data_IF_640631494578
#
_entry.id   IF_640631494578
#
_cell.length_a   1.000
_cell.length_b   1.000
_cell.length_c   1.000
_cell.angle_alpha   90.00
_cell.angle_beta   90.00
_cell.angle_gamma   90.00
#
_symmetry.space_group_name_H-M   'P 1'
#
loop_
_entity.id
_entity.type
_entity.pdbx_description
1 polymer ?
#
# COMPACT_ATOMS: atom_id res chain seq x y z
N UNK A 1 -13.23 6.22 -49.44
CA UNK A 1 -13.31 7.56 -48.84
C UNK A 1 -13.87 7.59 -47.67
N UNK A 2 -15.31 7.50 -47.71
CA UNK A 2 -15.46 7.57 -46.18
C UNK A 2 -15.23 6.72 -45.45
N UNK A 3 -14.87 5.10 -45.84
CA UNK A 3 -14.50 4.56 -44.77
C UNK A 3 -13.31 4.41 -44.23
N UNK A 4 -12.73 4.96 -44.92
CA UNK A 4 -11.37 5.72 -43.82
C UNK A 4 -11.82 7.09 -42.81
N UNK A 5 -12.49 7.51 -43.02
CA UNK A 5 -12.83 8.40 -41.85
C UNK A 5 -13.40 8.17 -40.72
N UNK A 6 -14.74 6.23 -41.66
CA UNK A 6 -15.14 5.95 -39.99
C UNK A 6 -13.86 5.26 -38.92
N UNK A 7 -12.82 4.36 -39.80
CA UNK A 7 -12.17 4.07 -39.67
C UNK A 7 -11.20 4.84 -38.56
N UNK A 8 -10.75 6.24 -38.99
CA UNK A 8 -9.95 6.69 -38.15
C UNK A 8 -10.72 7.14 -37.20
N UNK A 9 -11.81 7.69 -37.29
CA UNK A 9 -13.20 8.16 -36.20
C UNK A 9 -12.85 6.72 -34.51
N UNK A 10 -12.89 5.74 -35.54
CA UNK A 10 -13.32 4.37 -34.38
C UNK A 10 -11.54 4.01 -33.69
N UNK A 11 -10.33 4.61 -34.52
CA UNK A 11 -9.30 4.46 -33.74
C UNK A 11 -8.84 5.52 -32.75
N UNK A 12 -9.76 6.71 -33.17
CA UNK A 12 -9.69 7.78 -32.19
C UNK A 12 -10.23 7.82 -30.86
N UNK A 13 -11.57 6.81 -31.13
CA UNK A 13 -12.34 6.57 -29.50
C UNK A 13 -11.44 5.68 -28.74
N UNK A 14 -11.00 4.64 -29.51
CA UNK A 14 -10.44 3.35 -28.68
C UNK A 14 -9.35 3.79 -28.11
N UNK A 15 -8.39 5.12 -28.32
CA UNK A 15 -7.39 6.01 -28.09
C UNK A 15 -7.92 6.57 -26.74
N UNK A 16 -9.01 6.89 -26.93
CA UNK A 16 -9.63 7.77 -25.47
C UNK A 16 -10.09 7.07 -24.17
N UNK A 17 -10.78 5.71 -24.91
CA UNK A 17 -11.04 4.60 -23.61
C UNK A 17 -10.02 4.40 -22.84
N UNK A 18 -8.71 4.52 -23.61
CA UNK A 18 -7.71 4.25 -23.35
C UNK A 18 -7.28 4.52 -21.62
N UNK A 19 -7.51 6.00 -21.37
CA UNK A 19 -7.05 6.97 -20.93
C UNK A 19 -8.03 6.87 -19.66
N UNK A 20 -9.36 6.16 -19.34
CA UNK A 20 -9.87 6.00 -18.71
C UNK A 20 -9.54 4.74 -17.43
N UNK A 21 -8.49 4.39 -17.79
CA UNK A 21 -7.81 3.78 -16.46
C UNK A 21 -6.77 4.73 -15.77
N UNK A 22 -6.98 5.11 -14.79
CA UNK A 22 -6.60 6.00 -13.95
C UNK A 22 -5.76 5.17 -12.68
N UNK A 23 -4.89 5.71 -12.36
CA UNK A 23 -4.01 5.67 -11.09
C UNK A 23 -3.38 6.97 -10.18
N UNK A 24 -2.93 6.20 -9.00
CA UNK A 24 -2.59 7.21 -7.63
C UNK A 24 -1.67 6.62 -7.16
N UNK A 25 -0.77 7.83 -6.66
CA UNK A 25 0.02 7.09 -6.01
C UNK A 25 0.13 7.37 -4.76
N UNK A 26 -0.08 6.17 -3.81
CA UNK A 26 0.02 6.42 -2.23
C UNK A 26 1.36 6.62 -1.13
N UNK A 27 1.72 7.33 -0.79
CA UNK A 27 2.77 7.55 -0.40
C UNK A 27 3.16 8.07 1.41
N UNK A 28 3.99 8.38 1.85
CA UNK A 28 4.38 8.63 3.21
C UNK A 28 5.37 8.21 3.78
N UNK A 29 5.16 8.23 5.16
CA UNK A 29 6.31 7.69 6.58
C UNK A 29 6.20 6.84 6.86
N UNK A 30 6.49 5.94 7.77
CA UNK A 30 6.70 4.61 8.32
C UNK A 30 7.60 4.90 9.64
N UNK A 31 6.71 4.85 10.77
CA UNK A 31 7.70 5.05 12.32
C UNK A 31 7.42 3.60 13.20
N UNK A 32 8.40 3.90 14.21
CA UNK A 32 8.10 3.10 14.97
C UNK A 32 7.42 3.85 16.28
N UNK A 33 7.16 3.25 17.03
CA UNK A 33 6.48 4.07 18.07
C UNK A 33 7.14 4.87 19.13
N UNK A 34 8.26 4.55 19.01
CA UNK A 34 8.85 5.82 19.73
C UNK A 34 9.73 6.92 18.25
N UNK A 35 8.56 6.82 17.17
CA UNK A 35 9.32 8.13 15.98
C UNK A 35 10.31 7.83 15.19
N UNK A 36 10.83 7.01 15.60
CA UNK A 36 11.89 7.14 14.36
C UNK A 36 11.73 5.78 13.27
N UNK A 37 12.28 6.20 12.09
CA UNK A 37 12.09 6.18 10.31
C UNK A 37 12.09 4.09 10.59
N UNK A 38 11.22 3.73 9.95
CA UNK A 38 11.73 2.15 9.81
C UNK A 38 11.75 2.11 8.17
N UNK A 39 12.98 1.04 7.89
CA UNK A 39 13.48 0.83 6.72
C UNK A 39 12.96 -0.64 6.36
N UNK A 40 13.09 -0.92 5.18
CA UNK A 40 12.46 -2.42 4.85
C UNK A 40 11.67 -2.48 5.42
N UNK A 41 10.17 -1.73 5.38
CA UNK A 41 8.59 -2.28 5.54
C UNK A 41 8.11 -2.53 4.13
N UNK A 42 7.80 -3.79 4.08
CA UNK A 42 6.79 -4.46 3.27
C UNK A 42 5.71 -3.75 2.85
N UNK A 43 4.88 -3.09 2.25
CA UNK A 43 3.53 -2.47 2.07
C UNK A 43 2.98 -3.46 0.45
N UNK A 44 1.84 -3.70 0.37
CA UNK A 44 1.25 -4.57 -0.18
C UNK A 44 -0.25 -4.22 -0.45
N UNK A 45 -0.22 -4.43 -1.26
CA UNK A 45 -1.91 -4.42 -1.66
C UNK A 45 -2.61 -5.59 -1.55
N UNK A 46 -3.27 -5.63 -0.42
CA UNK A 46 -4.03 -7.23 -0.08
C UNK A 46 -4.83 -7.52 -0.95
N UNK A 47 -4.32 -9.78 -1.58
CA UNK A 47 -4.59 -10.27 -2.57
C UNK A 47 -4.15 -9.80 -3.49
N UNK A 48 -3.00 -9.06 -3.92
CA UNK A 48 -2.26 -8.86 -4.95
C UNK A 48 -0.95 -9.35 -4.79
N UNK A 49 0.08 -8.78 -6.09
CA UNK A 49 1.33 -8.90 -5.88
C UNK A 49 1.96 -7.43 -6.18
N UNK A 50 0.49 -6.45 -5.90
CA UNK A 50 1.57 -4.98 -5.93
C UNK A 50 1.95 -4.83 -4.38
N UNK A 51 2.96 -4.08 -4.37
CA UNK A 51 3.59 -3.82 -3.44
C UNK A 51 4.83 -2.88 -3.56
N UNK A 52 5.60 -2.55 -2.23
CA UNK A 52 6.92 -1.70 -2.22
C UNK A 52 7.37 -1.70 -0.99
N UNK A 53 8.76 -1.50 -0.95
CA UNK A 53 9.12 -1.30 0.15
C UNK A 53 9.73 0.51 0.78
N UNK A 54 9.77 0.00 2.48
CA UNK A 54 10.28 1.89 2.51
C UNK A 54 11.98 1.57 2.38
N UNK A 55 12.38 3.12 2.56
CA UNK A 55 13.46 3.41 2.76
C UNK A 55 14.30 3.83 3.59
N UNK A 56 15.42 4.19 4.11
CA UNK A 56 16.24 4.32 5.08
C UNK A 56 15.08 5.33 5.98
N UNK A 57 14.64 6.48 5.46
CA UNK A 57 13.72 7.57 5.90
C UNK A 57 12.70 6.88 6.55
N UNK A 58 12.10 5.71 6.45
CA UNK A 58 11.09 5.15 6.31
C UNK A 58 9.80 5.22 5.36
N UNK A 59 10.06 6.39 3.87
CA UNK A 59 9.25 6.38 3.07
C UNK A 59 9.01 5.18 2.32
N UNK A 60 7.76 5.23 1.68
CA UNK A 60 7.14 4.68 0.71
C UNK A 60 6.46 5.13 -0.17
N UNK A 61 6.49 4.70 -1.65
CA UNK A 61 5.38 5.39 -2.65
C UNK A 61 4.99 4.03 -3.19
N UNK A 62 3.63 3.81 -3.36
CA UNK A 62 3.03 2.77 -3.87
C UNK A 62 2.15 3.25 -4.85
N UNK A 63 1.67 3.03 -6.14
CA UNK A 63 1.01 2.93 -7.09
C UNK A 63 -0.05 1.97 -6.89
N UNK A 64 -1.40 2.73 -7.32
CA UNK A 64 -2.58 1.88 -6.63
C UNK A 64 -3.81 2.15 -8.03
N UNK A 65 -4.37 1.54 -8.27
CA UNK A 65 -5.65 1.70 -9.49
C UNK A 65 -6.41 1.92 -9.18
N UNK A 66 -7.38 3.12 -9.14
CA UNK A 66 -8.26 4.09 -8.56
C UNK A 66 -9.77 3.63 -9.00
N UNK A 67 -10.57 3.95 -8.10
CA UNK A 67 -11.95 3.48 -8.14
C UNK A 67 -12.28 2.95 -7.31
N UNK A 68 -11.70 1.69 -6.83
CA UNK A 68 -12.13 0.94 -5.76
C UNK A 68 -11.50 0.63 -4.51
N UNK A 69 -11.85 0.00 -3.50
CA UNK A 69 -11.17 0.22 -1.98
C UNK A 69 -10.02 -0.50 -2.21
N UNK A 70 -9.07 -0.02 -1.32
CA UNK A 70 -7.20 -0.62 -1.38
C UNK A 70 -7.20 -0.97 0.33
N UNK A 71 -7.13 -2.44 0.21
CA UNK A 71 -6.35 -2.20 1.21
C UNK A 71 -4.89 -2.66 1.72
N UNK A 72 -4.00 -1.64 2.28
CA UNK A 72 -2.96 -1.95 2.28
C UNK A 72 -2.13 -2.77 3.44
N UNK A 73 -1.33 -3.69 3.52
CA UNK A 73 -0.77 -4.09 4.50
C UNK A 73 0.80 -3.87 5.04
N UNK A 74 1.52 -3.13 5.81
CA UNK A 74 2.17 -3.22 5.88
C UNK A 74 3.14 -4.44 7.56
N UNK A 75 3.97 -5.00 6.88
CA UNK A 75 5.16 -6.18 7.54
C UNK A 75 6.63 -5.68 7.54
N UNK A 76 7.00 -6.06 8.85
CA UNK A 76 8.21 -6.02 9.21
C UNK A 76 8.67 -6.53 10.24
N UNK A 77 9.64 -7.37 10.16
CA UNK A 77 10.33 -8.18 11.08
C UNK A 77 10.45 -7.64 12.47
N UNK A 78 10.29 -8.24 13.51
CA UNK A 78 9.80 -7.42 15.00
C UNK A 78 8.73 -6.98 14.78
N UNK A 79 7.86 -6.33 13.98
CA UNK A 79 6.81 -6.02 14.55
C UNK A 79 5.51 -6.32 13.84
N UNK A 80 4.13 -5.56 14.32
CA UNK A 80 2.95 -6.26 14.32
C UNK A 80 2.76 -5.24 12.58
N UNK A 81 1.87 -6.94 12.33
CA UNK A 81 1.36 -6.24 10.91
C UNK A 81 0.54 -4.63 11.10
N UNK A 82 0.26 -3.87 10.20
CA UNK A 82 -0.39 -2.87 10.34
C UNK A 82 -1.54 -3.54 8.98
N UNK A 83 -2.46 -2.95 9.02
CA UNK A 83 -3.55 -2.82 7.93
C UNK A 83 -4.54 -1.32 7.99
N UNK A 84 -4.20 -0.78 6.71
CA UNK A 84 -5.36 0.24 6.50
C UNK A 84 -5.96 0.36 5.09
N UNK A 85 -7.07 0.25 4.79
CA UNK A 85 -8.63 0.24 4.79
C UNK A 85 -9.07 1.77 3.71
N UNK A 86 -8.90 1.66 2.56
CA UNK A 86 -9.02 2.75 2.14
C UNK A 86 -10.33 2.92 1.08
N UNK A 87 -11.28 3.23 2.05
CA UNK A 87 -12.55 3.17 0.90
C UNK A 87 -12.83 3.37 -0.83
N UNK A 88 -12.23 3.93 -0.88
CA UNK A 88 -11.68 4.98 -2.51
C UNK A 88 -11.04 5.10 -2.69
N UNK A 89 -9.87 5.04 -3.61
CA UNK A 89 -8.85 5.92 -4.22
C UNK A 89 -9.45 6.60 -5.20
N UNK A 90 -9.20 7.58 -5.31
CA UNK A 90 -9.46 8.83 -6.81
C UNK A 90 -8.26 9.51 -6.64
N UNK A 91 -7.48 9.91 -6.15
CA UNK A 91 -6.03 10.58 -6.35
C UNK A 91 -5.27 10.11 -5.25
N UNK A 92 -3.93 11.03 -5.84
CA UNK A 92 -2.54 10.96 -5.05
C UNK A 92 -2.75 11.28 -3.51
N UNK A 93 -2.41 10.21 -2.66
CA UNK A 93 -2.24 10.96 -0.99
C UNK A 93 -1.28 10.60 -0.31
N UNK A 94 -1.21 10.98 0.96
CA UNK A 94 0.00 10.65 1.53
C UNK A 94 -1.11 9.52 3.02
N UNK A 95 -0.55 8.49 3.52
CA UNK A 95 -0.47 7.91 4.13
C UNK A 95 0.98 7.60 4.91
N UNK A 96 0.67 8.39 6.49
CA UNK A 96 1.94 8.42 7.55
C UNK A 96 1.35 6.83 8.35
N UNK A 97 2.37 5.73 8.67
CA UNK A 97 2.05 4.59 9.32
C UNK A 97 2.21 4.56 10.57
N UNK A 98 2.19 4.26 12.28
CA UNK A 98 3.09 3.80 12.87
C UNK A 98 3.14 2.48 13.18
N UNK A 99 4.01 1.70 13.10
CA UNK A 99 4.08 0.33 13.43
C UNK A 99 4.34 -0.34 15.20
N UNK A 100 4.16 -1.08 15.87
CA UNK A 100 4.63 -1.35 17.19
C UNK A 100 4.72 -2.45 16.67
N UNK A 101 6.05 -2.89 18.21
CA UNK A 101 7.26 -3.97 18.29
C UNK A 101 5.76 -4.84 18.56
N UNK A 102 6.17 -5.83 17.95
CA UNK A 102 5.66 -7.26 18.15
C UNK A 102 5.62 -7.76 19.46
N UNK A 103 5.33 -7.85 20.47
CA UNK A 103 4.95 -7.73 21.17
C UNK A 103 5.85 -9.13 22.16
N UNK A 104 6.59 -8.58 22.13
CA UNK A 104 7.38 -9.93 22.68
C UNK A 104 7.55 -10.59 23.91
N UNK A 105 6.29 -9.66 24.08
CA UNK A 105 5.81 -10.07 25.18
C UNK A 105 5.56 -11.23 24.93
N UNK A 106 5.35 -11.06 24.07
CA UNK A 106 4.54 -12.53 23.52
C UNK A 106 5.46 -13.27 23.90
N UNK A 107 6.61 -13.09 24.24
CA UNK A 107 7.41 -14.00 23.95
C UNK A 107 7.43 -13.86 26.12
N UNK A 108 7.34 -13.22 26.55
CA UNK A 108 7.48 -13.07 27.62
C UNK A 108 6.44 -13.37 28.43
N UNK A 109 5.80 -12.98 27.48
CA UNK A 109 4.81 -12.88 28.69
C UNK A 109 4.73 -14.64 28.67
N UNK A 110 4.37 -15.15 27.76
CA UNK A 110 4.25 -16.03 27.42
C UNK A 110 5.30 -17.08 28.63
N UNK A 111 6.48 -16.34 28.76
CA UNK A 111 7.64 -17.08 29.71
C UNK A 111 6.57 -17.04 30.76
N UNK A 112 6.69 -16.04 30.94
CA UNK A 112 5.79 -15.95 32.31
C UNK A 112 4.52 -16.57 32.86
N UNK A 113 3.80 -16.91 31.84
CA UNK A 113 2.53 -17.48 32.08
C UNK A 113 3.22 -18.96 31.71
N UNK A 114 3.76 -18.78 31.12
CA UNK A 114 4.12 -20.10 30.76
C UNK A 114 4.76 -20.70 32.04
N UNK A 115 5.49 -19.78 32.77
CA UNK A 115 5.96 -20.38 33.94
C UNK A 115 5.18 -20.50 34.69
N UNK A 116 4.75 -20.22 34.65
CA UNK A 116 3.84 -20.44 36.05
C UNK A 116 2.87 -21.48 35.73
N UNK A 117 3.23 -22.19 35.24
CA UNK A 117 2.85 -23.19 35.22
C UNK A 117 3.24 -23.88 35.53
#
# INVERSE_FOLDING_TARGET
MKIRAIATLLFILFSISAFGQGRAKISGYIRDADGNPLDLVNIRVKNTLNGTMSNEKGHYSLSVATGDSVTLIYSCLGYNKAERILPQVTKDMRLNVQMNYTSLELGEVVATALRKQ
#
